data_IF_576322789636
#
_entry.id   IF_576322789636
#
_cell.length_a   1.000
_cell.length_b   1.000
_cell.length_c   1.000
_cell.angle_alpha   90.00
_cell.angle_beta   90.00
_cell.angle_gamma   90.00
#
_symmetry.space_group_name_H-M   'P 1'
#
loop_
_entity.id
_entity.type
_entity.pdbx_description
1 polymer ?
#
# COMPACT_ATOMS: atom_id res chain seq x y z
N UNK A 1 39.34 -7.30 25.04
CA UNK A 1 38.18 -7.81 25.19
C UNK A 1 37.48 -7.08 24.74
N UNK A 2 36.92 -6.94 22.65
CA UNK A 2 35.54 -6.62 22.28
C UNK A 2 34.07 -7.50 22.72
N UNK A 3 33.49 -6.73 23.95
CA UNK A 3 32.18 -7.02 24.32
C UNK A 3 31.48 -7.48 23.48
N UNK A 4 31.03 -8.50 22.97
CA UNK A 4 29.96 -8.68 22.05
C UNK A 4 28.63 -9.04 22.50
N UNK A 5 28.17 -7.61 22.57
CA UNK A 5 26.94 -6.96 23.17
C UNK A 5 26.19 -5.91 22.60
N UNK A 6 26.32 -6.01 20.98
CA UNK A 6 25.41 -4.37 20.73
C UNK A 6 24.88 -4.83 19.66
N UNK A 7 24.45 -5.84 18.97
CA UNK A 7 24.20 -5.94 17.32
C UNK A 7 22.46 -6.05 17.07
N UNK A 8 21.73 -5.74 17.70
CA UNK A 8 20.42 -5.69 17.49
C UNK A 8 19.78 -4.39 18.37
N UNK A 9 20.02 -2.85 18.03
CA UNK A 9 19.21 -1.73 18.39
C UNK A 9 17.47 -2.03 17.68
N UNK A 10 16.57 -2.65 18.52
CA UNK A 10 15.53 -2.83 18.27
C UNK A 10 14.79 -1.93 16.85
N UNK A 11 14.97 -0.42 17.17
CA UNK A 11 15.18 0.31 15.93
C UNK A 11 15.32 -0.48 14.51
N UNK A 12 16.46 -0.94 13.86
CA UNK A 12 17.32 -1.49 12.92
C UNK A 12 16.25 -2.36 12.46
N UNK A 13 15.95 -3.56 13.46
CA UNK A 13 15.27 -4.43 13.47
C UNK A 13 13.89 -4.46 13.17
N UNK A 14 12.98 -3.05 13.36
CA UNK A 14 12.04 -2.61 12.85
C UNK A 14 11.83 -1.96 11.65
N UNK A 15 12.89 -1.40 11.46
CA UNK A 15 13.34 -0.59 9.74
C UNK A 15 13.68 -1.67 8.66
N UNK A 16 14.05 -2.69 9.10
CA UNK A 16 14.47 -3.98 8.30
C UNK A 16 12.65 -4.58 7.88
N UNK A 17 12.19 -5.19 9.43
CA UNK A 17 10.93 -5.62 8.72
C UNK A 17 9.83 -4.92 7.95
N UNK A 18 9.97 -3.51 7.80
CA UNK A 18 8.79 -2.64 7.35
C UNK A 18 9.28 -2.09 5.92
N UNK A 19 10.83 -2.55 5.60
CA UNK A 19 10.86 -2.71 3.90
C UNK A 19 11.08 -3.68 3.68
N UNK A 20 10.77 -4.82 3.93
CA UNK A 20 10.32 -6.05 3.28
C UNK A 20 8.93 -6.40 3.75
N UNK A 21 8.24 -5.85 4.32
CA UNK A 21 6.95 -5.83 4.52
C UNK A 21 6.61 -4.57 2.97
N UNK A 22 6.87 -3.91 2.66
CA UNK A 22 6.76 -2.60 1.34
C UNK A 22 6.94 -3.30 0.61
N UNK A 23 8.11 -4.11 0.46
CA UNK A 23 8.66 -4.63 -1.04
C UNK A 23 7.66 -6.30 -1.24
N UNK A 24 6.90 -6.82 -0.19
CA UNK A 24 6.35 -8.03 -0.11
C UNK A 24 4.75 -7.35 -0.66
N UNK A 25 4.18 -5.92 0.02
CA UNK A 25 3.13 -5.80 -0.54
C UNK A 25 3.20 -5.09 -2.31
N UNK A 26 4.56 -5.15 -2.59
CA UNK A 26 4.47 -4.09 -4.06
C UNK A 26 4.58 -5.84 -5.03
N UNK A 27 5.07 -7.05 -4.26
CA UNK A 27 5.13 -7.83 -5.12
C UNK A 27 3.74 -8.68 -5.50
N UNK A 28 2.98 -9.00 -4.21
CA UNK A 28 1.96 -9.56 -4.12
C UNK A 28 0.76 -8.70 -4.76
N UNK A 29 0.83 -7.62 -5.11
CA UNK A 29 -0.44 -6.76 -5.50
C UNK A 29 -1.75 -6.72 -4.77
N UNK A 30 -1.50 -6.60 -3.43
CA UNK A 30 -2.71 -6.48 -2.50
C UNK A 30 -2.26 -4.86 -1.94
N UNK A 31 -3.32 -4.20 -2.20
CA UNK A 31 -3.65 -3.15 -1.91
C UNK A 31 -3.33 -2.81 -0.67
N UNK A 32 -3.35 -1.88 -0.09
CA UNK A 32 -3.88 -1.56 1.66
C UNK A 32 -4.81 -0.44 1.38
N UNK A 33 -5.78 -0.94 2.48
CA UNK A 33 -6.96 0.57 1.94
C UNK A 33 -6.54 1.14 3.20
N UNK A 34 -5.81 1.20 4.46
CA UNK A 34 -5.21 2.12 5.38
C UNK A 34 -4.35 3.36 4.20
N UNK A 35 -3.28 2.62 3.56
CA UNK A 35 -2.38 3.63 2.66
C UNK A 35 -3.35 4.23 1.50
N UNK A 36 -4.33 3.46 1.04
CA UNK A 36 -5.01 3.91 0.00
C UNK A 36 -5.73 5.29 0.96
N UNK A 37 -6.41 5.38 2.03
CA UNK A 37 -7.23 6.54 2.71
C UNK A 37 -6.48 7.17 3.22
N UNK A 38 -4.96 7.18 3.53
CA UNK A 38 -3.84 8.23 3.71
C UNK A 38 -3.65 8.93 2.69
N UNK A 39 -3.41 8.09 1.30
CA UNK A 39 -3.62 8.59 -0.11
C UNK A 39 -4.42 9.91 -0.40
N UNK A 40 -6.06 9.19 -0.42
CA UNK A 40 -6.88 9.63 -0.54
C UNK A 40 -6.87 11.64 0.53
N UNK A 41 -6.62 11.07 1.35
CA UNK A 41 -6.71 12.64 2.51
C UNK A 41 -5.19 13.42 2.61
N UNK A 42 -4.31 13.00 1.87
CA UNK A 42 -3.33 13.56 1.66
C UNK A 42 -2.80 14.46 0.09
N UNK A 43 -3.89 14.02 -0.85
CA UNK A 43 -3.36 14.10 -1.78
C UNK A 43 -4.61 14.45 -2.86
N UNK A 44 -5.91 14.31 -2.35
CA UNK A 44 -7.15 14.27 -2.80
C UNK A 44 -8.48 14.66 -1.58
N UNK A 45 -7.85 15.55 -0.61
CA UNK A 45 -8.82 15.95 0.50
C UNK A 45 -10.48 16.61 0.10
N UNK A 46 -10.71 16.74 -1.24
CA UNK A 46 -11.36 17.30 -1.80
C UNK A 46 -12.58 16.31 -2.13
N UNK A 47 -12.06 14.76 -2.65
CA UNK A 47 -12.65 13.67 -3.33
C UNK A 47 -12.73 12.67 -1.72
N UNK A 48 -14.25 12.15 -1.80
CA UNK A 48 -14.11 11.28 -0.55
C UNK A 48 -13.79 10.16 -0.90
N UNK A 49 -13.34 9.20 -0.05
CA UNK A 49 -12.86 7.98 -0.33
C UNK A 49 -13.65 6.90 -0.34
N UNK A 50 -13.36 6.07 -1.09
CA UNK A 50 -14.49 4.81 -1.98
C UNK A 50 -14.74 3.85 -0.69
N UNK A 51 -15.63 3.58 -0.28
CA UNK A 51 -15.40 2.10 0.63
C UNK A 51 -15.10 0.81 0.37
N UNK A 52 -14.26 0.50 1.27
CA UNK A 52 -13.42 -0.77 1.67
C UNK A 52 -13.86 -2.11 0.00
N UNK A 53 -15.17 -2.05 0.16
CA UNK A 53 -16.02 -3.43 -1.23
C UNK A 53 -15.52 -2.70 -2.24
N UNK A 54 -15.80 -1.05 -2.31
CA UNK A 54 -16.05 -0.88 -3.78
C UNK A 54 -14.61 -0.45 -4.55
N UNK A 55 -13.51 0.22 -3.56
CA UNK A 55 -12.03 0.05 -3.57
C UNK A 55 -11.36 -1.38 -4.07
N UNK A 56 -11.76 -2.86 -3.40
CA UNK A 56 -11.14 -3.56 -3.54
C UNK A 56 -12.07 -4.17 -4.52
N UNK A 57 -13.17 -4.42 -5.35
CA UNK A 57 -13.38 -4.22 -6.52
C UNK A 57 -13.05 -3.19 -7.55
N UNK A 58 -12.77 -1.70 -7.64
CA UNK A 58 -11.61 -1.21 -8.64
C UNK A 58 -10.42 -2.26 -8.47
N UNK A 59 -9.67 -2.49 -7.83
CA UNK A 59 -8.08 -3.06 -7.43
C UNK A 59 -8.63 -4.53 -8.68
N UNK A 60 -9.52 -5.26 -8.17
CA UNK A 60 -9.87 -6.46 -8.69
C UNK A 60 -10.13 -6.54 -10.41
N UNK A 61 -10.50 -5.31 -10.65
CA UNK A 61 -11.19 -4.97 -11.94
C UNK A 61 -10.46 -4.36 -12.54
N UNK A 62 -8.79 -3.64 -12.05
CA UNK A 62 -8.17 -3.09 -12.69
C UNK A 62 -7.20 -4.41 -13.34
N UNK A 63 -6.93 -5.23 -12.61
CA UNK A 63 -6.30 -6.29 -12.63
C UNK A 63 -6.37 -7.64 -13.47
N UNK A 64 -7.87 -7.55 -13.85
CA UNK A 64 -8.67 -8.86 -14.06
C UNK A 64 -9.63 -8.45 -15.02
N UNK A 65 -9.92 -7.05 -15.08
CA UNK A 65 -10.77 -6.76 -15.72
C UNK A 65 -10.95 -6.19 -17.31
N UNK A 66 -11.17 -7.70 -17.67
CA UNK A 66 -10.80 -7.83 -19.18
C UNK A 66 -11.91 -7.29 -20.08
N UNK A 67 -12.40 -6.01 -20.41
CA UNK A 67 -13.39 -6.13 -21.15
C UNK A 67 -14.96 -4.90 -21.24
N UNK A 68 -14.71 -4.19 -20.52
CA UNK A 68 -15.54 -2.71 -20.72
C UNK A 68 -15.03 -1.76 -19.39
N UNK A 69 -14.75 -0.49 -19.60
CA UNK A 69 -14.27 0.95 -18.99
C UNK A 69 -12.99 1.04 -18.80
N UNK A 70 -12.39 1.34 -20.06
CA UNK A 70 -10.88 1.79 -20.01
C UNK A 70 -10.62 3.15 -19.41
N UNK A 71 -10.63 3.81 -18.20
CA UNK A 71 -10.37 4.90 -17.78
C UNK A 71 -9.44 5.32 -16.05
N UNK A 72 -8.21 4.09 -16.81
CA UNK A 72 -7.30 4.91 -15.76
C UNK A 72 -6.11 5.56 -16.58
N UNK A 73 -6.54 6.64 -16.00
CA UNK A 73 -5.52 7.60 -15.88
C UNK A 73 -5.98 9.22 -15.48
N UNK A 74 -7.05 9.20 -14.67
CA UNK A 74 -7.46 10.25 -13.71
C UNK A 74 -7.91 9.87 -12.55
N UNK A 75 -7.72 9.88 -11.27
CA UNK A 75 -7.67 9.03 -9.76
C UNK A 75 -8.83 8.96 -9.61
N UNK A 76 -9.33 8.24 -8.85
CA UNK A 76 -9.21 7.52 -7.61
C UNK A 76 -8.65 6.48 -7.14
N UNK A 77 -7.51 6.67 -6.67
CA UNK A 77 -6.85 5.33 -7.14
C UNK A 77 -6.81 4.30 -7.01
#
# INVERSE_FOLDING_TARGET
MMTAGNYLRPAALRRGLSLTAQTLRLMIGVGDYEAYLEHMKLHHPEIPALDYSAWYRNRVDARYGSGSGGKVSRCPC
#
